data_IF_928622964446
#
_entry.id   IF_928622964446
#
_cell.length_a   1.000
_cell.length_b   1.000
_cell.length_c   1.000
_cell.angle_alpha   90.00
_cell.angle_beta   90.00
_cell.angle_gamma   90.00
#
_symmetry.space_group_name_H-M   'P 1'
#
loop_
_entity.id
_entity.type
_entity.pdbx_description
1 polymer ?
#
# COMPACT_ATOMS: atom_id res chain seq x y z
N UNK A 1 -37.94 -12.35 49.02
CA UNK A 1 -38.52 -13.23 47.58
C UNK A 1 -38.38 -12.60 46.55
N UNK A 2 -38.11 -10.79 46.10
CA UNK A 2 -38.02 -10.10 45.57
C UNK A 2 -36.29 -9.93 45.30
N UNK A 3 -35.40 -10.08 45.52
CA UNK A 3 -34.08 -10.73 45.00
C UNK A 3 -33.77 -12.08 44.15
N UNK A 4 -34.73 -12.89 44.71
CA UNK A 4 -34.96 -13.95 43.78
C UNK A 4 -35.22 -13.87 42.70
N UNK A 5 -36.86 -13.27 41.89
CA UNK A 5 -37.19 -13.00 41.20
C UNK A 5 -36.19 -12.07 39.99
N UNK A 6 -35.95 -11.22 40.37
CA UNK A 6 -34.81 -10.47 39.64
C UNK A 6 -33.39 -10.71 39.57
N UNK A 7 -32.64 -11.70 39.97
CA UNK A 7 -31.82 -12.26 39.94
C UNK A 7 -31.96 -13.96 38.76
N UNK A 8 -33.32 -14.27 38.88
CA UNK A 8 -33.66 -15.25 37.30
C UNK A 8 -34.10 -14.18 36.52
N UNK A 9 -34.94 -13.51 36.58
CA UNK A 9 -35.35 -12.70 35.24
C UNK A 9 -33.89 -12.12 34.71
N UNK A 10 -32.90 -11.85 35.33
CA UNK A 10 -31.69 -11.33 34.58
C UNK A 10 -30.54 -12.98 33.92
N UNK A 11 -30.83 -13.90 34.80
CA UNK A 11 -30.76 -14.97 33.73
C UNK A 11 -31.39 -15.67 32.81
N UNK A 12 -32.50 -15.21 32.65
CA UNK A 12 -33.59 -15.77 31.48
C UNK A 12 -33.20 -14.87 30.44
N UNK A 13 -32.78 -13.44 30.42
CA UNK A 13 -31.95 -12.62 29.17
C UNK A 13 -30.62 -12.89 28.75
N UNK A 14 -29.87 -14.01 29.31
CA UNK A 14 -29.14 -14.29 28.69
C UNK A 14 -28.71 -15.61 27.96
N UNK A 15 -28.55 -15.20 26.53
CA UNK A 15 -28.52 -16.49 25.46
C UNK A 15 -26.81 -16.90 25.82
N UNK A 16 -27.09 -18.66 26.28
CA UNK A 16 -25.81 -18.95 26.60
C UNK A 16 -25.50 -19.66 25.41
N UNK A 17 -23.74 -19.46 25.29
CA UNK A 17 -23.22 -20.28 24.40
C UNK A 17 -23.51 -21.68 24.06
N UNK A 18 -24.30 -22.37 25.24
CA UNK A 18 -24.93 -23.75 25.17
C UNK A 18 -25.90 -23.53 24.38
N UNK A 19 -26.88 -22.67 24.26
CA UNK A 19 -28.10 -22.66 23.29
C UNK A 19 -27.94 -22.04 21.34
N UNK A 20 -26.04 -21.55 22.05
CA UNK A 20 -26.10 -20.98 21.02
C UNK A 20 -25.63 -21.91 19.67
N UNK A 21 -24.75 -23.17 20.44
CA UNK A 21 -24.22 -24.06 20.07
C UNK A 21 -25.16 -25.19 19.83
N UNK A 22 -26.20 -25.54 20.63
CA UNK A 22 -27.98 -26.22 19.66
C UNK A 22 -28.52 -25.80 18.83
N UNK A 23 -28.75 -24.24 18.28
CA UNK A 23 -28.94 -23.39 17.43
C UNK A 23 -28.06 -23.30 15.94
N UNK A 24 -27.16 -23.79 16.60
CA UNK A 24 -25.80 -23.96 15.01
C UNK A 24 -25.31 -22.61 14.87
N UNK A 25 -25.44 -21.53 15.81
CA UNK A 25 -25.42 -20.85 15.61
C UNK A 25 -23.95 -20.21 14.74
N UNK A 26 -22.71 -21.22 15.37
CA UNK A 26 -21.61 -20.97 14.49
C UNK A 26 -21.58 -21.24 12.53
N UNK A 27 -22.34 -21.67 12.42
CA UNK A 27 -22.70 -22.06 10.95
C UNK A 27 -23.59 -20.79 10.19
N UNK A 28 -23.93 -20.13 10.96
CA UNK A 28 -24.42 -18.76 10.45
C UNK A 28 -23.57 -17.79 10.20
N UNK A 29 -22.88 -17.84 11.19
CA UNK A 29 -21.62 -16.98 11.29
C UNK A 29 -20.58 -17.05 10.41
N UNK A 30 -20.08 -18.33 9.78
CA UNK A 30 -19.75 -18.76 9.05
C UNK A 30 -19.86 -18.28 7.85
N UNK A 31 -21.44 -18.35 7.38
CA UNK A 31 -21.61 -18.16 6.04
C UNK A 31 -21.79 -16.77 5.46
N UNK A 32 -21.76 -15.75 7.17
CA UNK A 32 -22.14 -14.55 7.13
C UNK A 32 -20.21 -14.23 6.80
N UNK A 33 -19.43 -14.43 7.33
CA UNK A 33 -17.86 -14.43 7.37
C UNK A 33 -17.81 -14.72 6.11
N UNK A 34 -18.24 -15.32 5.34
CA UNK A 34 -17.39 -16.04 3.60
C UNK A 34 -18.02 -14.55 2.44
N UNK A 35 -19.15 -13.74 3.25
CA UNK A 35 -19.99 -12.44 2.77
C UNK A 35 -19.01 -11.05 2.71
N UNK A 36 -18.39 -11.05 4.19
CA UNK A 36 -17.50 -10.24 4.15
C UNK A 36 -16.50 -9.88 3.17
N UNK A 37 -16.08 -8.85 2.74
CA UNK A 37 -15.43 -8.32 1.73
C UNK A 37 -14.18 -7.82 2.71
N UNK A 38 -13.47 -7.66 3.92
CA UNK A 38 -12.76 -6.99 4.28
C UNK A 38 -12.16 -7.62 5.60
N UNK A 39 -11.20 -7.35 6.31
CA UNK A 39 -10.87 -8.31 7.61
C UNK A 39 -11.47 -8.05 8.64
N UNK A 40 -12.27 -6.44 8.50
CA UNK A 40 -12.68 -6.00 9.72
C UNK A 40 -13.89 -6.45 9.53
N UNK A 41 -14.62 -6.21 8.61
CA UNK A 41 -16.04 -7.12 8.49
C UNK A 41 -16.04 -8.08 8.71
N UNK A 42 -15.29 -9.09 8.56
CA UNK A 42 -14.90 -10.55 8.83
C UNK A 42 -14.61 -11.10 10.76
N UNK A 43 -13.90 -9.94 11.07
CA UNK A 43 -13.78 -10.36 12.48
C UNK A 43 -15.29 -9.80 13.32
N UNK A 44 -15.53 -8.33 12.74
CA UNK A 44 -17.26 -7.94 13.25
C UNK A 44 -18.10 -9.40 13.01
N UNK A 45 -18.00 -9.68 12.29
CA UNK A 45 -19.04 -10.95 11.59
C UNK A 45 -18.82 -12.07 13.08
N UNK A 46 -17.49 -12.37 13.25
CA UNK A 46 -17.34 -13.54 14.23
C UNK A 46 -17.56 -13.00 15.66
N UNK A 47 -17.45 -11.52 15.72
CA UNK A 47 -17.80 -11.60 16.96
C UNK A 47 -19.06 -11.19 17.32
N UNK A 48 -20.17 -11.54 16.11
CA UNK A 48 -21.48 -10.94 16.35
C UNK A 48 -22.08 -12.15 17.24
N UNK A 49 -23.24 -11.26 18.23
CA UNK A 49 -24.03 -12.15 19.27
C UNK A 49 -25.22 -11.66 19.01
N UNK A 50 -26.16 -12.79 19.42
CA UNK A 50 -27.81 -12.31 19.66
C UNK A 50 -28.07 -10.79 20.45
N UNK A 51 -28.52 -10.15 20.30
CA UNK A 51 -28.88 -8.89 21.08
C UNK A 51 -30.30 -9.66 21.45
N UNK A 52 -31.10 -8.87 22.76
CA UNK A 52 -32.30 -9.04 23.80
C UNK A 52 -32.72 -7.78 24.34
N UNK A 53 -32.00 -6.85 24.20
CA UNK A 53 -33.21 -5.83 23.95
C UNK A 53 -33.71 -5.25 23.11
N UNK A 54 -34.77 -5.08 23.07
CA UNK A 54 -36.08 -4.66 21.77
C UNK A 54 -35.45 -3.94 21.20
N UNK A 55 -35.16 -2.26 21.72
CA UNK A 55 -34.89 -1.46 20.79
C UNK A 55 -33.04 -1.36 20.64
N UNK A 56 -32.26 -2.47 20.88
CA UNK A 56 -31.29 -2.50 20.05
C UNK A 56 -31.55 -3.70 18.66
N UNK A 57 -32.69 -4.95 19.03
CA UNK A 57 -32.60 -5.55 17.87
C UNK A 57 -33.40 -4.72 16.71
N UNK A 58 -34.08 -3.66 17.19
CA UNK A 58 -35.10 -2.66 16.00
C UNK A 58 -33.90 -2.21 15.55
N UNK A 59 -32.93 -1.07 16.01
CA UNK A 59 -32.17 -0.42 15.28
C UNK A 59 -31.13 -1.36 14.44
N UNK A 60 -30.83 -2.47 14.36
CA UNK A 60 -30.07 -3.67 14.30
C UNK A 60 -30.62 -3.97 13.01
N UNK A 61 -31.57 -4.40 13.29
CA UNK A 61 -32.85 -4.53 11.92
C UNK A 61 -33.09 -3.27 10.69
N UNK A 62 -33.04 -2.36 11.17
CA UNK A 62 -33.22 -1.27 10.64
C UNK A 62 -32.31 -0.88 9.77
N UNK A 63 -31.09 -1.05 10.26
CA UNK A 63 -29.45 -1.15 9.32
C UNK A 63 -29.85 -1.96 8.34
N UNK A 64 -30.07 -3.71 8.25
CA UNK A 64 -29.30 -4.59 7.70
C UNK A 64 -30.94 -3.92 6.15
N UNK A 65 -31.98 -3.95 7.05
CA UNK A 65 -33.44 -3.50 6.11
C UNK A 65 -32.81 -2.32 5.10
N UNK A 66 -32.30 -1.15 5.33
CA UNK A 66 -31.82 -0.14 4.93
C UNK A 66 -30.49 -0.61 4.33
N UNK A 67 -29.56 -1.30 4.35
CA UNK A 67 -28.73 -1.87 3.59
C UNK A 67 -29.49 -2.75 2.27
N UNK A 68 -30.13 -3.67 2.54
CA UNK A 68 -30.27 -4.44 1.40
C UNK A 68 -31.74 -3.53 0.63
N UNK A 69 -32.32 -2.17 0.91
CA UNK A 69 -33.08 -1.98 0.02
C UNK A 69 -31.66 -0.70 -0.43
N UNK A 70 -30.62 -0.44 -0.08
CA UNK A 70 -29.65 0.05 -0.63
C UNK A 70 -29.16 -0.41 -1.68
N UNK A 71 -29.19 -1.82 -1.40
CA UNK A 71 -28.15 -3.14 -2.47
C UNK A 71 -29.35 -3.20 -3.47
N UNK A 72 -30.45 -3.78 -3.24
CA UNK A 72 -31.77 -3.79 -3.86
C UNK A 72 -31.98 -2.61 -5.43
N UNK A 73 -31.62 -1.53 -4.84
CA UNK A 73 -31.62 -0.28 -5.54
C UNK A 73 -30.40 0.17 -6.62
N UNK A 74 -29.30 -0.45 -6.02
CA UNK A 74 -27.89 0.24 -6.80
C UNK A 74 -27.48 -0.96 -7.30
N UNK A 75 -27.60 -2.19 -7.24
CA UNK A 75 -27.36 -3.36 -7.55
C UNK A 75 -25.67 -3.78 -7.02
N UNK A 76 -24.95 -3.08 -6.30
CA UNK A 76 -23.87 -2.96 -5.39
C UNK A 76 -23.83 -2.29 -4.23
N UNK A 77 -22.16 -2.92 -3.67
CA UNK A 77 -22.27 -2.56 -1.78
C UNK A 77 -21.75 -1.27 -2.34
N UNK A 78 -21.85 -0.30 -0.82
CA UNK A 78 -21.09 1.52 -1.15
C UNK A 78 -19.80 0.99 -0.65
N UNK A 79 -19.26 0.22 0.34
CA UNK A 79 -18.50 0.00 0.27
C UNK A 79 -17.31 -1.28 -0.31
N UNK A 80 -16.55 -0.57 -1.08
CA UNK A 80 -15.09 -1.57 -1.50
C UNK A 80 -14.10 -2.04 -0.66
N UNK A 81 -13.90 -3.33 -1.34
CA UNK A 81 -13.36 -3.74 -0.14
C UNK A 81 -11.63 -3.51 -0.24
N UNK A 82 -11.06 -3.03 0.70
CA UNK A 82 -9.88 -2.52 1.29
C UNK A 82 -8.74 -3.24 2.51
N UNK A 83 -7.56 -3.23 2.43
CA UNK A 83 -6.45 -4.25 3.66
C UNK A 83 -7.01 -3.25 4.44
N UNK A 84 -6.14 -3.89 5.70
CA UNK A 84 -6.06 -3.83 7.09
C UNK A 84 -5.04 -2.99 7.20
N UNK A 85 -5.56 -1.58 7.74
CA UNK A 85 -4.09 -0.82 7.66
C UNK A 85 -3.78 -0.41 9.02
N UNK A 86 -4.60 -1.13 9.87
CA UNK A 86 -4.21 -0.55 11.50
C UNK A 86 -2.90 -1.13 12.16
N UNK A 87 -1.90 -1.99 11.76
CA UNK A 87 -0.87 -2.26 11.62
C UNK A 87 0.16 -1.67 11.43
N UNK A 88 -0.32 -0.75 10.00
CA UNK A 88 0.57 0.63 9.34
C UNK A 88 0.32 1.81 10.34
N UNK A 89 -0.83 1.92 10.82
CA UNK A 89 -1.16 3.06 11.80
C UNK A 89 -0.41 2.89 13.10
N UNK A 90 0.04 1.53 13.49
CA UNK A 90 0.64 1.46 14.60
C UNK A 90 2.16 2.17 14.93
N UNK A 91 2.38 1.86 13.13
CA UNK A 91 4.06 2.26 12.79
C UNK A 91 4.17 3.24 12.38
N UNK A 92 3.04 4.29 11.52
CA UNK A 92 2.90 5.44 11.56
C UNK A 92 3.53 6.25 13.00
N UNK A 93 2.50 5.86 13.92
CA UNK A 93 2.63 6.54 15.26
C UNK A 93 4.51 5.97 15.82
N UNK A 94 4.59 5.39 15.42
CA UNK A 94 5.84 5.10 16.46
C UNK A 94 7.22 5.69 15.74
N UNK A 95 6.58 6.96 14.44
CA UNK A 95 7.64 7.25 13.14
C UNK A 95 8.54 6.01 12.56
N UNK A 96 8.05 5.28 12.51
CA UNK A 96 8.60 4.45 11.32
C UNK A 96 8.18 4.32 10.08
N UNK A 97 9.02 4.20 9.16
CA UNK A 97 9.08 4.15 7.58
C UNK A 97 7.99 3.55 7.35
N UNK A 98 7.22 4.06 6.33
CA UNK A 98 6.24 3.21 5.76
C UNK A 98 7.01 2.23 4.22
N UNK A 99 6.87 1.68 3.46
CA UNK A 99 6.65 1.43 2.30
C UNK A 99 5.80 1.78 1.16
N UNK A 100 5.91 1.86 0.05
CA UNK A 100 5.06 2.32 -1.16
C UNK A 100 4.01 1.37 -1.17
N UNK A 101 4.01 -0.08 -0.85
CA UNK A 101 2.55 -1.03 -0.69
C UNK A 101 1.71 -0.71 0.45
N UNK A 102 2.50 -0.28 1.47
CA UNK A 102 1.59 0.27 3.02
C UNK A 102 1.43 1.51 2.80
N UNK A 103 1.51 2.49 2.08
CA UNK A 103 1.30 3.58 1.69
C UNK A 103 0.16 3.96 0.23
N UNK A 104 0.10 2.74 -0.09
CA UNK A 104 -1.21 2.33 -1.36
C UNK A 104 -1.94 1.41 -0.76
N UNK A 105 -1.89 1.24 0.35
CA UNK A 105 -2.88 0.56 0.91
C UNK A 105 -3.75 1.35 1.96
N UNK A 106 -3.15 2.07 2.29
CA UNK A 106 -3.54 3.63 2.97
C UNK A 106 -4.79 4.46 1.91
N UNK A 107 -4.17 4.92 0.96
CA UNK A 107 -5.20 5.08 -0.15
C UNK A 107 -6.47 4.34 -0.89
N UNK A 108 -6.05 3.46 -0.69
CA UNK A 108 -7.58 2.39 -1.07
C UNK A 108 -8.21 2.24 0.00
N UNK A 109 -7.90 2.56 1.51
CA UNK A 109 -8.76 2.76 2.49
C UNK A 109 -9.85 4.04 2.33
N UNK A 110 -8.60 5.08 2.50
CA UNK A 110 -9.42 6.63 1.99
C UNK A 110 -10.03 6.70 1.29
N UNK A 111 -10.35 5.93 -0.03
CA UNK A 111 -10.67 5.45 -1.31
C UNK A 111 -12.21 5.42 -0.84
N UNK A 112 -11.96 3.89 -0.15
CA UNK A 112 -12.75 3.49 0.06
C UNK A 112 -14.22 3.98 1.22
N UNK A 113 -13.50 4.50 1.76
CA UNK A 113 -14.12 5.38 3.97
C UNK A 113 -14.78 6.80 2.42
N UNK A 114 -14.02 7.33 1.18
CA UNK A 114 -14.81 8.23 0.47
C UNK A 114 -16.24 8.16 -0.20
N UNK A 115 -15.67 7.24 -0.87
CA UNK A 115 -16.70 6.84 -1.98
C UNK A 115 -17.94 6.17 -1.10
N UNK A 116 -17.86 5.11 -0.04
CA UNK A 116 -19.24 5.35 1.21
C UNK A 116 -19.54 6.01 1.50
N UNK A 117 -18.84 7.45 1.98
CA UNK A 117 -19.91 8.51 2.21
C UNK A 117 -20.02 9.45 1.33
N UNK A 118 -20.11 9.55 0.03
CA UNK A 118 -20.29 9.99 -1.13
C UNK A 118 -21.72 9.35 -1.46
N UNK A 119 -21.88 8.15 -1.35
CA UNK A 119 -23.24 6.85 -2.03
C UNK A 119 -24.07 6.89 -1.33
N UNK A 120 -23.67 6.82 0.08
CA UNK A 120 -24.22 6.98 1.08
C UNK A 120 -25.32 8.64 1.56
N UNK A 121 -24.55 9.49 1.81
CA UNK A 121 -25.01 10.72 2.24
C UNK A 121 -26.22 11.31 1.23
N UNK A 122 -26.77 11.20 -0.15
CA UNK A 122 -27.37 11.77 -1.11
C UNK A 122 -28.82 10.89 -0.58
N UNK A 123 -28.76 9.65 0.43
CA UNK A 123 -29.79 8.92 0.99
C UNK A 123 -30.79 9.84 1.10
N UNK A 124 -30.34 11.12 2.01
CA UNK A 124 -30.98 12.07 2.51
C UNK A 124 -31.55 13.09 2.71
N UNK A 125 -31.16 13.49 1.12
CA UNK A 125 -31.60 14.74 -0.08
C UNK A 125 -32.58 14.31 -0.88
N UNK A 126 -32.93 13.27 -1.21
CA UNK A 126 -33.63 12.90 -2.24
C UNK A 126 -35.08 13.16 -2.15
N UNK A 127 -35.80 13.48 -0.93
CA UNK A 127 -36.62 13.67 -0.87
C UNK A 127 -37.86 15.24 -1.21
N UNK A 128 -36.51 15.79 -2.14
CA UNK A 128 -36.81 17.40 -1.95
C UNK A 128 -38.37 17.49 -3.01
N UNK A 129 -39.24 16.37 -3.14
CA UNK A 129 -40.55 16.59 -4.13
C UNK A 129 -41.47 16.45 -3.62
N UNK A 130 -41.46 15.87 -2.32
CA UNK A 130 -43.29 15.56 -1.29
C UNK A 130 -43.26 16.63 -0.32
N UNK A 131 -44.10 17.12 -0.23
CA UNK A 131 -44.50 17.71 1.08
C UNK A 131 -45.01 16.96 2.15
N UNK A 132 -44.12 15.99 2.71
CA UNK A 132 -44.24 15.04 3.61
C UNK A 132 -43.16 15.41 4.91
N UNK A 133 -43.31 16.09 5.70
CA UNK A 133 -42.54 16.29 7.07
C UNK A 133 -42.44 15.20 7.53
N UNK A 134 -42.00 14.01 7.26
CA UNK A 134 -41.47 12.95 7.75
C UNK A 134 -40.12 12.54 7.20
N UNK A 135 -39.03 13.49 7.29
CA UNK A 135 -37.71 13.06 6.85
C UNK A 135 -37.35 12.04 8.37
N UNK A 136 -37.34 10.96 8.11
CA UNK A 136 -37.27 9.65 8.76
C UNK A 136 -35.24 9.59 8.58
N UNK A 137 -34.32 10.42 9.43
CA UNK A 137 -32.89 10.41 9.03
C UNK A 137 -33.15 8.46 9.25
N UNK A 138 -32.16 8.36 7.69
CA UNK A 138 -31.51 6.74 6.91
C UNK A 138 -30.40 6.22 8.36
N UNK A 139 -30.63 5.27 8.76
CA UNK A 139 -29.61 4.99 9.71
C UNK A 139 -28.34 4.85 8.61
N UNK A 140 -28.32 4.64 7.68
CA UNK A 140 -27.15 4.31 7.18
C UNK A 140 -26.21 5.86 6.77
N UNK A 141 -27.09 6.42 6.34
CA UNK A 141 -26.80 8.01 6.08
C UNK A 141 -26.18 8.99 7.27
N UNK A 142 -26.78 8.37 8.79
CA UNK A 142 -26.38 8.75 10.19
C UNK A 142 -24.69 7.65 10.30
N UNK A 143 -24.73 6.73 9.97
CA UNK A 143 -23.18 6.53 10.00
C UNK A 143 -22.10 6.66 9.23
N UNK A 144 -22.90 6.95 7.68
CA UNK A 144 -21.89 7.62 6.66
C UNK A 144 -21.64 9.26 7.06
N UNK A 145 -22.30 9.77 7.75
CA UNK A 145 -21.98 10.97 8.52
C UNK A 145 -20.63 11.31 9.11
N UNK A 146 -20.76 10.22 10.18
CA UNK A 146 -19.14 9.87 10.93
C UNK A 146 -17.87 9.63 10.19
N UNK A 147 -18.32 9.80 8.65
CA UNK A 147 -16.77 9.27 8.14
C UNK A 147 -16.34 10.07 7.63
N UNK A 148 -15.07 10.80 7.50
CA UNK A 148 -13.97 11.83 7.42
C UNK A 148 -13.17 11.51 5.90
N UNK A 149 -13.86 12.22 5.07
CA UNK A 149 -12.99 11.99 3.55
C UNK A 149 -12.05 12.89 3.74
N UNK A 150 -10.55 12.39 3.66
CA UNK A 150 -9.12 12.87 3.21
C UNK A 150 -8.24 12.83 1.46
N UNK A 151 -9.84 13.13 0.66
CA UNK A 151 -9.46 13.34 -0.29
C UNK A 151 -7.83 13.87 -1.12
N UNK A 152 -7.63 14.84 -0.46
CA UNK A 152 -6.41 15.67 -0.66
C UNK A 152 -4.55 14.53 -0.32
N UNK A 153 -5.08 13.72 0.83
CA UNK A 153 -4.19 12.90 1.07
C UNK A 153 -4.37 11.43 0.09
N UNK A 154 -5.37 11.20 -0.37
CA UNK A 154 -5.55 9.79 -1.08
C UNK A 154 -4.74 10.49 -2.85
N UNK A 155 -5.41 11.89 -3.00
CA UNK A 155 -4.79 12.39 -4.32
C UNK A 155 -3.07 12.51 -4.32
N UNK A 156 -2.68 12.93 -3.25
CA UNK A 156 -1.36 12.93 -3.19
C UNK A 156 -0.57 11.93 -3.04
N UNK A 157 -0.93 10.64 -2.40
CA UNK A 157 -0.72 9.41 -1.95
C UNK A 157 -0.34 8.70 -4.04
N UNK A 158 -1.23 9.14 -4.39
CA UNK A 158 -1.93 8.63 -5.54
C UNK A 158 -0.84 8.96 -6.86
N UNK A 159 -0.74 10.42 -6.26
CA UNK A 159 0.38 10.93 -7.69
C UNK A 159 1.65 10.64 -6.98
N UNK A 160 2.18 10.15 -5.87
CA UNK A 160 3.62 10.35 -5.45
C UNK A 160 4.38 8.42 -5.60
N UNK A 161 3.35 7.65 -6.07
CA UNK A 161 3.84 6.32 -5.81
C UNK A 161 2.65 5.81 -6.68
N UNK A 162 3.89 5.25 -8.24
CA UNK A 162 3.08 4.54 -9.04
C UNK A 162 2.83 2.90 -9.04
N UNK A 163 4.05 2.43 -8.41
CA UNK A 163 3.43 1.22 -7.61
C UNK A 163 4.16 0.63 -6.51
N UNK A 164 4.17 -0.70 -6.20
CA UNK A 164 4.82 -1.10 -4.36
C UNK A 164 5.70 -0.73 -4.36
N UNK A 165 6.83 -0.90 -5.64
CA UNK A 165 8.32 -0.49 -5.62
C UNK A 165 8.78 0.87 -6.32
N UNK A 166 7.48 1.61 -6.82
CA UNK A 166 8.06 2.64 -7.60
C UNK A 166 7.69 4.05 -7.22
N UNK A 167 8.26 5.10 -7.08
CA UNK A 167 7.73 6.46 -6.70
C UNK A 167 7.56 7.21 -7.94
N UNK A 168 7.02 8.29 -8.55
CA UNK A 168 7.50 9.16 -9.29
C UNK A 168 8.49 10.31 -9.57
N UNK A 169 9.18 10.26 -10.39
CA UNK A 169 10.04 10.79 -10.62
C UNK A 169 9.37 12.60 -10.17
N UNK A 170 8.70 12.92 -10.11
CA UNK A 170 7.92 14.10 -9.82
C UNK A 170 7.47 14.71 -8.50
N UNK A 171 7.67 13.13 -7.28
CA UNK A 171 7.18 13.19 -5.96
C UNK A 171 7.65 14.58 -5.16
N UNK A 172 8.79 14.82 -5.32
CA UNK A 172 9.36 16.03 -4.56
C UNK A 172 10.41 16.79 -6.29
N UNK A 173 10.73 17.94 -6.31
CA UNK A 173 11.30 18.45 -6.76
C UNK A 173 12.92 18.44 -6.57
N UNK A 174 13.45 17.92 -5.32
CA UNK A 174 14.61 17.17 -5.04
C UNK A 174 14.82 15.55 -5.82
N UNK A 175 13.68 14.95 -5.87
CA UNK A 175 13.82 13.80 -5.98
C UNK A 175 13.64 13.41 -7.74
N UNK A 176 12.84 14.76 -8.59
CA UNK A 176 13.09 15.19 -10.00
C UNK A 176 15.02 15.04 -10.59
N UNK A 177 15.15 16.19 -9.55
CA UNK A 177 16.24 16.78 -9.89
C UNK A 177 18.23 15.56 -9.17
N UNK A 178 17.52 14.74 -8.45
CA UNK A 178 18.43 13.81 -8.13
C UNK A 178 18.59 13.07 -9.37
N UNK A 179 17.45 12.29 -9.59
CA UNK A 179 16.96 11.25 -11.14
C UNK A 179 17.80 11.76 -12.27
N UNK A 180 16.76 12.93 -12.30
CA UNK A 180 18.14 13.96 -13.45
C UNK A 180 19.32 13.69 -13.80
N UNK A 181 19.84 14.45 -12.52
CA UNK A 181 21.20 14.28 -12.73
C UNK A 181 22.00 12.78 -12.54
N UNK A 182 21.40 11.62 -11.92
CA UNK A 182 21.81 10.35 -12.24
C UNK A 182 21.85 10.16 -13.49
N UNK A 183 20.69 10.28 -14.38
CA UNK A 183 20.72 9.46 -15.71
C UNK A 183 21.59 10.27 -16.32
N UNK A 184 21.93 11.66 -16.42
CA UNK A 184 23.40 12.55 -16.69
C UNK A 184 24.78 12.11 -16.34
N UNK A 185 24.97 11.64 -15.54
CA UNK A 185 25.99 11.21 -14.67
C UNK A 185 26.08 9.44 -14.99
N UNK A 186 25.06 8.62 -14.88
CA UNK A 186 25.23 7.10 -15.79
C UNK A 186 25.32 7.52 -17.38
N UNK A 187 24.82 8.62 -18.30
CA UNK A 187 25.45 9.04 -19.73
C UNK A 187 26.67 8.66 -19.68
N UNK A 188 27.32 9.84 -18.90
CA UNK A 188 28.85 10.47 -19.08
C UNK A 188 29.68 9.24 -18.90
N UNK A 189 29.51 8.38 -17.68
CA UNK A 189 30.02 7.31 -17.55
C UNK A 189 30.26 6.34 -18.62
N UNK A 190 29.19 6.05 -19.22
CA UNK A 190 29.19 5.02 -20.33
C UNK A 190 29.64 5.73 -21.68
N UNK A 191 29.67 6.88 -21.93
CA UNK A 191 29.94 7.80 -23.24
C UNK A 191 31.83 7.48 -23.04
N UNK A 192 32.07 7.63 -21.48
CA UNK A 192 33.74 7.62 -21.21
C UNK A 192 34.18 6.47 -21.79
N UNK A 193 33.26 5.28 -20.75
CA UNK A 193 33.93 3.72 -21.11
C UNK A 193 33.59 3.48 -22.43
N UNK A 194 32.74 3.95 -23.21
CA UNK A 194 32.32 3.03 -24.61
C UNK A 194 33.57 3.75 -25.46
N UNK A 195 34.17 5.11 -24.87
CA UNK A 195 35.55 5.56 -25.86
C UNK A 195 36.43 4.95 -25.99
N UNK A 196 37.01 4.37 -24.73
CA UNK A 196 38.02 3.74 -23.88
C UNK A 196 37.75 2.12 -24.93
N UNK A 197 36.53 1.11 -24.96
CA UNK A 197 36.12 0.21 -25.54
C UNK A 197 36.62 0.37 -27.15
N UNK A 198 35.98 1.57 -28.03
CA UNK A 198 36.42 1.38 -29.20
C UNK A 198 37.23 1.57 -29.47
N UNK A 199 38.56 2.48 -28.34
CA UNK A 199 39.61 2.80 -28.64
C UNK A 199 40.98 1.31 -29.42
N UNK A 200 41.44 1.64 -30.73
CA UNK A 200 42.02 1.03 -31.10
C UNK A 200 43.11 0.22 -30.15
N UNK A 201 43.87 1.20 -29.61
CA UNK A 201 44.86 1.01 -28.10
C UNK A 201 44.29 -0.15 -26.86
N UNK A 202 43.31 -0.04 -26.41
CA UNK A 202 42.69 -0.55 -25.25
C UNK A 202 41.77 -1.68 -25.73
N UNK A 203 41.42 -2.28 -27.25
CA UNK A 203 40.68 -3.28 -27.34
C UNK A 203 40.73 -4.41 -27.86
N UNK A 204 42.20 -4.76 -27.94
CA UNK A 204 42.99 -5.73 -27.88
C UNK A 204 43.59 -6.33 -27.00
N UNK A 205 43.50 -5.49 -25.41
CA UNK A 205 43.43 -5.74 -24.19
C UNK A 205 42.07 -6.39 -22.89
N UNK A 206 41.31 -6.08 -23.94
CA UNK A 206 39.68 -6.37 -23.22
C UNK A 206 39.41 -8.11 -23.55
N UNK A 207 38.81 -8.84 -22.48
CA UNK A 207 38.14 -9.86 -22.59
C UNK A 207 37.25 -9.71 -23.87
N UNK A 208 36.36 -8.63 -23.73
CA UNK A 208 35.39 -8.53 -24.80
C UNK A 208 35.22 -6.89 -24.43
N UNK A 209 34.83 -6.47 -25.75
CA UNK A 209 33.81 -5.08 -25.59
C UNK A 209 32.78 -4.63 -25.47
N UNK A 210 32.00 -4.48 -23.67
CA UNK A 210 31.25 -4.83 -23.27
C UNK A 210 31.51 -3.65 -21.90
N UNK A 211 30.63 -3.30 -21.69
CA UNK A 211 30.11 -2.58 -20.09
C UNK A 211 29.74 -3.50 -18.87
N UNK A 212 30.04 -3.72 -17.62
CA UNK A 212 29.35 -4.60 -16.88
C UNK A 212 29.37 -3.78 -15.54
N UNK A 213 28.42 -4.12 -14.53
CA UNK A 213 28.57 -3.55 -13.67
C UNK A 213 28.89 -4.56 -12.60
N UNK A 214 29.84 -4.26 -11.64
CA UNK A 214 30.06 -5.52 -10.08
C UNK A 214 30.47 -4.48 -9.67
N UNK A 215 30.01 -4.67 -8.07
CA UNK A 215 29.72 -4.02 -7.17
C UNK A 215 29.57 -2.69 -7.20
N UNK A 216 28.27 -2.45 -7.57
CA UNK A 216 27.37 -1.19 -8.12
C UNK A 216 28.90 -0.17 -8.72
N UNK A 217 29.83 -0.87 -9.26
CA UNK A 217 30.66 0.21 -10.02
C UNK A 217 30.45 -0.45 -11.87
N UNK A 218 30.76 0.67 -12.43
CA UNK A 218 31.09 0.86 -13.78
C UNK A 218 33.03 -0.13 -14.23
N UNK A 219 32.52 -1.32 -14.92
CA UNK A 219 33.82 -2.30 -15.32
C UNK A 219 34.35 -2.45 -16.45
N UNK A 220 35.39 -2.48 -17.35
CA UNK A 220 35.49 -3.43 -18.50
C UNK A 220 36.32 -4.59 -18.38
N UNK A 221 35.80 -5.79 -18.93
CA UNK A 221 36.80 -7.04 -18.60
C UNK A 221 38.32 -7.42 -19.24
N UNK A 222 39.10 -6.93 -18.41
CA UNK A 222 40.61 -6.99 -19.11
C UNK A 222 41.02 -8.67 -18.82
N UNK A 223 41.78 -8.66 -20.12
CA UNK A 223 42.30 -9.61 -20.19
C UNK A 223 43.71 -9.84 -18.72
N UNK A 224 44.09 -11.19 -17.77
CA UNK A 224 44.71 -10.59 -16.70
C UNK A 224 46.17 -10.79 -17.56
N UNK A 225 46.77 -10.93 -18.16
CA UNK A 225 47.95 -10.89 -18.94
C UNK A 225 48.12 -9.04 -19.41
N UNK A 226 47.48 -8.26 -19.80
CA UNK A 226 47.17 -7.11 -19.64
C UNK A 226 46.68 -6.02 -18.55
N UNK A 227 46.61 -6.20 -17.43
CA UNK A 227 46.29 -5.76 -16.27
C UNK A 227 47.20 -4.47 -16.12
N UNK A 228 48.51 -3.96 -16.36
CA UNK A 228 49.28 -2.83 -16.54
C UNK A 228 48.89 -1.87 -17.40
N UNK A 229 48.30 -2.57 -18.71
CA UNK A 229 48.06 -1.37 -19.75
C UNK A 229 46.65 -0.89 -19.81
N UNK A 230 45.86 -0.88 -18.60
CA UNK A 230 44.46 -0.31 -18.29
C UNK A 230 44.65 0.15 -16.76
N UNK A 231 44.90 1.43 -16.03
CA UNK A 231 45.39 2.02 -15.23
C UNK A 231 43.83 1.81 -14.90
N UNK A 232 43.76 1.56 -13.90
CA UNK A 232 42.12 1.47 -12.86
C UNK A 232 41.88 0.37 -11.52
N UNK A 233 41.18 0.35 -11.02
CA UNK A 233 40.44 -0.24 -9.48
C UNK A 233 40.15 -1.72 -10.04
N UNK A 234 40.39 -2.89 -9.74
CA UNK A 234 40.20 -3.86 -9.57
C UNK A 234 39.13 -4.20 -8.61
N UNK A 235 37.83 -4.28 -9.53
CA UNK A 235 36.50 -4.69 -8.41
C UNK A 235 36.04 -6.19 -8.58
N UNK A 236 36.63 -7.04 -9.21
CA UNK A 236 36.36 -8.11 -9.44
C UNK A 236 37.10 -9.23 -10.22
N UNK A 237 37.27 -10.06 -10.13
CA UNK A 237 37.56 -11.11 -11.08
C UNK A 237 37.28 -12.43 -11.29
N UNK A 238 36.96 -13.24 -12.80
CA UNK A 238 36.33 -14.50 -13.04
C UNK A 238 37.22 -15.22 -12.10
N UNK A 239 35.90 -16.52 -12.03
CA UNK A 239 36.20 -17.55 -11.18
C UNK A 239 37.22 -18.14 -12.09
N UNK A 240 37.67 -18.60 -12.97
CA UNK A 240 39.19 -18.98 -13.56
C UNK A 240 40.16 -18.25 -13.62
N UNK A 241 40.32 -16.87 -12.54
CA UNK A 241 41.55 -15.94 -12.57
C UNK A 241 41.57 -15.28 -14.45
N UNK A 242 41.08 -15.55 -15.33
CA UNK A 242 41.77 -14.90 -16.57
C UNK A 242 41.39 -13.79 -17.00
N UNK A 243 40.49 -13.10 -16.50
CA UNK A 243 39.59 -11.91 -16.47
C UNK A 243 39.63 -10.89 -15.42
N UNK A 244 39.91 -9.72 -15.26
CA UNK A 244 39.75 -9.24 -14.34
C UNK A 244 38.63 -7.81 -14.85
N UNK A 245 37.80 -7.29 -14.00
CA UNK A 245 37.31 -6.73 -13.77
C UNK A 245 37.59 -4.96 -13.47
N UNK A 246 37.34 -4.35 -14.60
CA UNK A 246 38.44 -2.98 -14.00
C UNK A 246 37.71 -1.62 -14.25
N UNK A 247 37.65 -0.60 -13.40
CA UNK A 247 37.10 0.47 -13.08
C UNK A 247 38.39 1.05 -13.77
N UNK A 248 38.06 1.92 -14.93
CA UNK A 248 39.42 2.49 -15.07
C UNK A 248 39.59 3.94 -14.85
N UNK A 249 41.15 4.07 -14.46
CA UNK A 249 41.24 5.38 -13.80
C UNK A 249 40.46 6.72 -14.34
N UNK A 250 40.02 6.68 -15.66
CA UNK A 250 39.70 8.22 -15.93
C UNK A 250 38.01 8.13 -16.04
N UNK A 251 37.29 6.94 -15.17
CA UNK A 251 35.91 6.73 -14.54
C UNK A 251 35.75 6.56 -13.48
N UNK A 252 36.63 6.50 -12.71
CA UNK A 252 36.38 6.78 -11.20
C UNK A 252 35.99 7.74 -10.60
N UNK A 253 36.24 9.38 -11.11
CA UNK A 253 35.70 10.31 -10.30
C UNK A 253 33.97 10.61 -10.87
N UNK A 254 33.93 10.05 -12.03
CA UNK A 254 32.25 9.92 -12.62
C UNK A 254 31.52 8.97 -12.32
N UNK A 255 32.25 8.20 -11.49
CA UNK A 255 31.63 6.57 -10.89
C UNK A 255 31.60 7.08 -9.85
N UNK A 256 32.30 7.77 -9.16
CA UNK A 256 31.94 8.68 -7.49
C UNK A 256 30.55 9.11 -7.77
N UNK A 257 30.63 10.12 -8.30
CA UNK A 257 29.89 11.14 -8.58
C UNK A 257 28.33 10.33 -8.85
N UNK A 258 27.96 9.42 -9.68
CA UNK A 258 26.70 8.75 -9.62
C UNK A 258 26.94 8.00 -8.29
N UNK A 259 27.57 7.08 -7.90
CA UNK A 259 27.31 6.57 -6.37
C UNK A 259 26.66 7.65 -5.33
N UNK A 260 27.49 9.08 -5.51
CA UNK A 260 27.10 9.21 -4.78
C UNK A 260 25.51 10.08 -4.90
N UNK A 261 25.26 10.01 -6.08
CA UNK A 261 23.44 10.18 -6.20
C UNK A 261 22.46 9.14 -6.22
N UNK A 262 23.22 8.14 -6.51
CA UNK A 262 21.95 6.85 -5.73
C UNK A 262 21.95 6.81 -4.70
N UNK A 263 22.70 7.35 -3.36
CA UNK A 263 22.53 7.62 -2.07
C UNK A 263 21.50 8.54 -1.74
N UNK A 264 21.88 9.38 -2.35
CA UNK A 264 21.21 10.73 -2.38
C UNK A 264 19.90 10.43 -2.63
N UNK A 265 19.35 9.47 -3.89
CA UNK A 265 17.83 9.09 -4.21
C UNK A 265 17.58 8.41 -3.00
N UNK A 266 18.46 7.14 -2.56
CA UNK A 266 17.78 6.20 -1.44
C UNK A 266 17.54 7.42 -0.28
N UNK A 267 17.90 8.27 0.34
CA UNK A 267 17.72 9.06 1.44
C UNK A 267 16.59 9.99 1.00
N UNK A 268 16.69 10.47 -0.15
CA UNK A 268 15.27 11.53 -0.10
C UNK A 268 14.05 10.85 -0.52
N UNK A 269 14.38 9.12 -0.69
CA UNK A 269 12.73 8.24 -0.67
C UNK A 269 12.75 8.22 0.80
#
# INVERSE_FOLDING_TARGET
NENKIDCMSERIKMITDKVLKTLEYDKILKKLHMHCGCCVSRELADELRPKTEFDDVNAELRLTSEAETYFLRTGYSPIDDFPDIRSTLKRMNAALYLSCEELLNIAKALKAVRVAREQLTPLTAANDGDNSTDEIPCALANLACGLVAHKYIEDELNRCILSEDELFDGASPALARIRRNKRIANERVREKLNSIIRSSTYSKYLQDPLITIRNGRFVVPVKQEYRQQIPGLIHDQSGSGQTLFVEPAAVVELGNEYKKLVIEEQAEI
#
